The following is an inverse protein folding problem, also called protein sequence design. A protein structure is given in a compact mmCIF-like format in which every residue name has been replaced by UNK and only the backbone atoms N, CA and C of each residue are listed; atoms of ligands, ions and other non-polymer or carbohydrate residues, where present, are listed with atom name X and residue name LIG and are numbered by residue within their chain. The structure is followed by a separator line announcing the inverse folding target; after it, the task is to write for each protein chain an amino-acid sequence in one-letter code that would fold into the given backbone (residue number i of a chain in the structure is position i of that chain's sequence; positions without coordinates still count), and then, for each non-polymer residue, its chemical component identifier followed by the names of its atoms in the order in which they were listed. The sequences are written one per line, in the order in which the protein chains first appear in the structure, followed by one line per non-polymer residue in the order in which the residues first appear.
data_IF_270883686239
#
_entry.id   IF_270883686239
#
_cell.length_a   1.000
_cell.length_b   1.000
_cell.length_c   1.000
_cell.angle_alpha   90.00
_cell.angle_beta   90.00
_cell.angle_gamma   90.00
#
_symmetry.space_group_name_H-M   'P 1'
#
loop_
_entity.id
_entity.type
_entity.pdbx_description
1 polymer ?
#
# COMPACT_ATOMS: atom_id res chain seq x y z
N UNK A 1 10.46 46.45 9.37
CA UNK A 1 11.01 45.33 10.26
C UNK A 1 9.95 44.37 11.37
N UNK A 2 9.61 43.49 10.55
CA UNK A 2 8.46 43.08 11.09
C UNK A 2 8.78 41.03 10.82
N UNK A 3 8.91 40.94 9.69
CA UNK A 3 8.33 39.84 9.04
C UNK A 3 8.89 38.61 9.96
N UNK A 4 10.21 38.39 10.91
CA UNK A 4 10.52 37.03 11.71
C UNK A 4 9.44 37.09 12.75
N UNK A 5 8.30 38.10 13.18
CA UNK A 5 7.73 37.20 14.05
C UNK A 5 6.24 36.53 13.48
N UNK A 6 6.21 36.77 12.00
CA UNK A 6 5.46 35.84 11.76
C UNK A 6 6.06 34.67 10.86
N UNK A 7 6.88 34.58 10.25
CA UNK A 7 7.96 33.75 10.12
C UNK A 7 7.89 32.67 11.03
N UNK A 8 8.28 33.36 12.11
CA UNK A 8 9.27 32.37 13.37
C UNK A 8 7.89 31.37 13.81
N UNK A 9 6.72 31.68 14.04
CA UNK A 9 5.67 31.14 15.00
C UNK A 9 4.98 30.04 13.56
N UNK A 10 4.83 30.33 12.45
CA UNK A 10 4.59 29.89 11.15
C UNK A 10 5.66 28.64 10.51
N UNK A 11 6.84 29.17 11.22
CA UNK A 11 7.98 28.10 10.66
C UNK A 11 7.79 26.78 12.15
N UNK A 12 8.06 26.95 13.22
CA UNK A 12 7.11 25.96 14.52
C UNK A 12 6.26 25.66 14.16
N UNK A 13 5.24 26.25 13.52
CA UNK A 13 3.79 25.00 13.44
C UNK A 13 4.03 23.79 12.14
N UNK A 14 4.80 24.52 11.21
CA UNK A 14 4.87 23.94 10.23
C UNK A 14 5.77 22.61 10.91
N UNK A 15 6.82 23.14 11.27
CA UNK A 15 8.46 21.51 11.68
C UNK A 15 6.93 20.76 12.68
N UNK A 16 6.46 21.17 13.93
CA UNK A 16 5.46 20.31 14.49
C UNK A 16 4.76 19.51 13.69
N UNK A 17 4.19 20.17 12.60
CA UNK A 17 2.92 19.31 12.04
C UNK A 17 3.98 18.44 11.42
N UNK A 18 4.90 18.65 10.69
CA UNK A 18 5.66 17.41 9.95
C UNK A 18 6.11 16.36 11.37
N UNK A 19 6.33 16.75 12.09
CA UNK A 19 7.00 15.91 13.40
C UNK A 19 5.75 14.86 13.94
N UNK A 20 4.60 15.85 13.64
CA UNK A 20 3.71 15.13 14.71
C UNK A 20 2.82 14.19 14.09
N UNK A 21 2.95 14.08 12.09
CA UNK A 21 2.73 13.34 10.97
C UNK A 21 3.25 12.06 11.26
N UNK A 22 4.46 12.67 11.02
CA UNK A 22 5.69 11.47 10.61
C UNK A 22 4.95 10.65 12.23
N UNK A 23 5.32 11.43 13.52
CA UNK A 23 4.94 10.10 14.60
C UNK A 23 3.26 9.22 14.64
N UNK A 24 2.66 10.12 13.64
CA UNK A 24 1.59 9.08 13.55
C UNK A 24 1.16 8.09 12.90
N UNK A 25 2.75 8.40 11.48
CA UNK A 25 2.61 7.56 10.38
C UNK A 25 3.55 5.82 11.25
N UNK A 26 4.17 6.55 11.91
CA UNK A 26 5.40 5.62 12.55
C UNK A 26 4.21 4.72 13.40
N UNK A 27 3.88 5.31 14.25
CA UNK A 27 2.37 4.69 15.19
C UNK A 27 1.44 3.91 14.10
N UNK A 28 0.90 4.01 13.22
CA UNK A 28 0.29 3.48 11.97
C UNK A 28 1.09 2.36 11.57
N UNK A 29 2.25 2.72 11.52
CA UNK A 29 2.85 1.43 11.03
C UNK A 29 2.87 1.49 9.11
N UNK A 30 2.92 2.75 8.97
CA UNK A 30 2.94 3.01 7.22
C UNK A 30 4.93 3.04 7.07
N UNK A 31 5.72 2.53 7.62
CA UNK A 31 7.54 2.37 7.47
C UNK A 31 7.49 1.41 7.60
N UNK A 32 6.25 -0.01 8.13
CA UNK A 32 6.86 -1.33 8.39
C UNK A 32 6.32 -2.16 7.13
N UNK A 33 5.94 -1.59 5.97
CA UNK A 33 6.36 -2.28 4.64
C UNK A 33 6.73 -1.62 3.23
N UNK A 34 8.08 -1.31 3.58
CA UNK A 34 8.62 -0.54 2.66
C UNK A 34 9.23 -1.74 0.83
N UNK A 35 9.05 -3.31 1.66
CA UNK A 35 9.53 -3.90 0.47
C UNK A 35 8.31 -4.90 -0.48
N UNK A 36 7.16 -4.90 0.32
CA UNK A 36 6.51 -5.66 0.00
C UNK A 36 5.49 -4.85 -1.20
N UNK A 37 5.63 -3.88 -1.27
CA UNK A 37 4.80 -2.58 -2.50
C UNK A 37 5.24 -3.22 -4.06
N UNK A 38 6.93 -3.18 -4.67
CA UNK A 38 7.45 -3.71 -5.69
C UNK A 38 7.05 -4.56 -6.47
N UNK A 39 6.92 -5.69 -5.05
CA UNK A 39 6.87 -7.23 -5.09
C UNK A 39 5.24 -7.43 -5.61
N UNK A 40 4.53 -6.88 -5.33
CA UNK A 40 2.90 -7.22 -5.36
C UNK A 40 2.91 -6.21 -6.69
N UNK A 41 3.41 -5.49 -7.66
CA UNK A 41 3.11 -5.36 -8.72
C UNK A 41 3.83 -6.39 -9.55
N UNK A 42 4.95 -6.99 -9.02
CA UNK A 42 5.27 -7.94 -10.26
C UNK A 42 4.65 -9.12 -10.28
N UNK A 43 3.86 -9.72 -8.98
CA UNK A 43 3.02 -10.42 -8.16
C UNK A 43 2.21 -10.62 -9.09
N UNK A 44 0.76 -9.57 -9.14
CA UNK A 44 -0.06 -9.28 -9.40
C UNK A 44 -0.49 -9.56 -10.95
N UNK A 45 0.87 -9.80 -11.82
CA UNK A 45 0.76 -10.45 -13.67
C UNK A 45 0.90 -11.96 -13.49
N UNK A 46 1.05 -12.56 -12.09
CA UNK A 46 1.79 -14.14 -12.37
C UNK A 46 0.39 -14.64 -11.55
N UNK A 47 -0.63 -13.75 -10.69
CA UNK A 47 -1.86 -14.17 -10.08
C UNK A 47 -2.81 -13.98 -11.40
N UNK A 48 -2.61 -14.90 -12.44
CA UNK A 48 -3.60 -15.02 -13.72
C UNK A 48 -4.59 -15.32 -13.39
N UNK A 49 -5.49 -14.60 -13.62
CA UNK A 49 -7.55 -14.25 -13.69
C UNK A 49 -7.70 -15.82 -12.67
N UNK A 50 -8.08 -15.81 -12.10
CA UNK A 50 -9.07 -16.40 -11.04
C UNK A 50 -10.24 -15.92 -11.55
N UNK A 51 -10.36 -16.74 -12.95
CA UNK A 51 -11.54 -16.68 -13.78
C UNK A 51 -12.42 -17.55 -13.35
N UNK A 52 -14.04 -17.39 -13.50
CA UNK A 52 -14.56 -18.68 -13.23
C UNK A 52 -14.14 -20.18 -13.32
N UNK A 53 -14.39 -20.92 -12.58
CA UNK A 53 -13.58 -22.10 -12.76
C UNK A 53 -14.33 -22.88 -14.42
N UNK A 54 -12.76 -23.32 -14.97
CA UNK A 54 -12.82 -23.49 -16.81
C UNK A 54 -14.03 -24.82 -16.27
N UNK A 55 -15.48 -25.03 -16.88
CA UNK A 55 -16.19 -25.75 -17.19
C UNK A 55 -15.46 -26.88 -17.89
N UNK A 56 -14.79 -27.28 -18.66
CA UNK A 56 -14.12 -27.74 -19.56
C UNK A 56 -13.18 -28.95 -18.75
N UNK A 57 -12.89 -28.36 -17.35
CA UNK A 57 -11.67 -29.08 -16.46
C UNK A 57 -12.50 -29.80 -15.86
N UNK A 58 -13.61 -29.86 -15.55
CA UNK A 58 -14.61 -30.56 -14.98
C UNK A 58 -15.15 -31.72 -15.49
N UNK A 59 -15.45 -31.76 -17.16
CA UNK A 59 -15.91 -32.52 -18.10
C UNK A 59 -14.66 -33.63 -18.38
N UNK A 60 -13.45 -33.16 -18.18
CA UNK A 60 -12.29 -34.53 -18.08
C UNK A 60 -12.21 -34.92 -17.14
N UNK A 61 -12.49 -34.50 -15.80
CA UNK A 61 -12.67 -35.21 -14.82
C UNK A 61 -13.79 -36.33 -14.74
N UNK A 62 -14.91 -35.90 -14.88
CA UNK A 62 -15.90 -37.22 -15.24
C UNK A 62 -15.92 -38.03 -16.30
N UNK A 63 -15.46 -37.72 -17.17
CA UNK A 63 -15.07 -38.69 -18.08
C UNK A 63 -13.94 -39.89 -17.76
N UNK A 64 -12.95 -39.72 -16.94
CA UNK A 64 -12.01 -40.02 -16.22
C UNK A 64 -12.40 -41.21 -15.21
N UNK A 65 -13.80 -41.09 -14.64
CA UNK A 65 -13.95 -41.40 -13.48
C UNK A 65 -15.54 -42.85 -13.83
N UNK A 66 -15.53 -42.91 -15.42
CA UNK A 66 -16.20 -44.10 -15.95
C UNK A 66 -15.81 -44.43 -16.81
#
# INVERSE_FOLDING_TARGET
MSVLYLLLPLALLLGAGAVGVFVVALRRGQFDDLETPPRRMLLDDERGVVGPPDPRRRAVAADAER
#
